data_IF_610539355686
#
_entry.id   IF_610539355686
#
_cell.length_a   1.000
_cell.length_b   1.000
_cell.length_c   1.000
_cell.angle_alpha   90.00
_cell.angle_beta   90.00
_cell.angle_gamma   90.00
#
_symmetry.space_group_name_H-M   'P 1'
#
loop_
_entity.id
_entity.type
_entity.pdbx_description
1 polymer ?
#
# COMPACT_ATOMS: atom_id res chain seq x y z
N UNK A 1 6.12 -26.37 28.96
CA UNK A 1 6.34 -25.07 28.57
C UNK A 1 6.42 -24.54 27.75
N UNK A 2 5.46 -24.17 26.68
CA UNK A 2 5.54 -23.56 25.56
C UNK A 2 6.15 -22.19 25.15
N UNK A 3 6.80 -21.86 24.54
CA UNK A 3 7.16 -20.64 23.82
C UNK A 3 5.66 -19.24 23.82
N UNK A 4 4.77 -20.31 23.34
CA UNK A 4 3.21 -19.23 23.14
C UNK A 4 3.13 -19.11 24.56
N UNK A 5 3.42 -19.08 25.50
CA UNK A 5 2.76 -18.33 26.81
C UNK A 5 3.34 -16.91 27.00
N UNK A 6 4.45 -17.24 26.39
CA UNK A 6 5.69 -15.86 26.17
C UNK A 6 4.96 -14.24 25.53
N UNK A 7 4.18 -14.94 24.81
CA UNK A 7 4.04 -13.95 23.56
C UNK A 7 2.67 -13.18 23.77
N UNK A 8 1.95 -13.40 24.68
CA UNK A 8 0.73 -13.14 25.35
C UNK A 8 0.18 -12.14 25.93
N UNK A 9 1.59 -11.38 27.09
CA UNK A 9 2.05 -10.91 27.64
C UNK A 9 2.28 -9.61 27.19
N UNK A 10 2.34 -9.26 25.81
CA UNK A 10 3.04 -8.08 25.47
C UNK A 10 1.46 -7.43 24.44
N UNK A 11 0.56 -7.69 24.21
CA UNK A 11 -0.50 -7.61 23.43
C UNK A 11 -1.94 -7.34 24.49
N UNK A 12 -2.10 -6.67 25.64
CA UNK A 12 -2.49 -6.43 25.78
C UNK A 12 -2.72 -4.65 26.06
N UNK A 13 -3.84 -4.21 25.28
CA UNK A 13 -3.95 -2.74 25.64
C UNK A 13 -5.01 -2.08 26.66
N UNK A 14 -4.17 -1.07 27.32
CA UNK A 14 -4.79 -0.87 28.55
C UNK A 14 -5.86 0.56 28.11
N UNK A 15 -7.10 -0.17 28.94
CA UNK A 15 -8.53 1.11 28.38
C UNK A 15 -8.98 1.53 30.35
N UNK A 16 -9.32 2.77 30.30
CA UNK A 16 -10.06 3.13 31.25
C UNK A 16 -10.46 4.41 30.42
N UNK A 17 -11.15 5.08 30.16
CA UNK A 17 -12.21 6.18 30.12
C UNK A 17 -12.22 7.43 31.05
N UNK A 18 -12.58 8.28 30.11
CA UNK A 18 -13.35 9.47 30.55
C UNK A 18 -13.56 10.40 31.46
N UNK A 19 -13.18 11.73 31.17
CA UNK A 19 -14.58 12.65 30.78
C UNK A 19 -14.07 14.08 31.24
N UNK A 20 -14.43 14.69 30.50
CA UNK A 20 -14.69 16.48 30.81
C UNK A 20 -14.99 17.73 29.66
N UNK A 21 -15.80 17.76 29.85
CA UNK A 21 -16.67 18.95 29.14
C UNK A 21 -15.60 20.43 28.55
N UNK A 22 -16.01 20.95 27.46
CA UNK A 22 -16.41 22.18 27.23
C UNK A 22 -16.71 23.45 28.23
N UNK A 23 -16.35 24.54 27.58
CA UNK A 23 -16.89 25.91 27.17
C UNK A 23 -16.71 26.71 26.38
N UNK A 24 -17.21 27.32 25.33
CA UNK A 24 -16.74 28.46 24.71
C UNK A 24 -16.05 29.63 25.49
N UNK A 25 -15.83 30.80 24.93
CA UNK A 25 -15.96 32.02 25.60
C UNK A 25 -15.24 33.01 24.31
N UNK A 26 -15.67 33.65 23.55
CA UNK A 26 -15.25 35.33 23.16
C UNK A 26 -13.68 35.50 22.79
N UNK A 27 -13.60 35.97 21.68
CA UNK A 27 -13.11 36.68 20.15
C UNK A 27 -12.34 38.01 21.14
N UNK A 28 -11.21 38.51 20.94
CA UNK A 28 -10.40 39.39 20.94
C UNK A 28 -9.95 39.51 20.10
N UNK A 29 -9.43 40.23 19.22
CA UNK A 29 -8.88 40.67 18.09
C UNK A 29 -7.32 41.45 18.22
N UNK A 30 -6.85 40.88 18.32
CA UNK A 30 -4.93 41.70 18.40
C UNK A 30 -4.99 41.40 17.21
N UNK A 31 -3.62 42.14 16.52
CA UNK A 31 -2.66 42.36 15.49
C UNK A 31 -1.74 41.09 14.81
N UNK A 32 -2.54 41.49 13.86
CA UNK A 32 -1.18 40.50 12.57
C UNK A 32 0.23 41.61 13.12
N UNK A 33 0.79 40.30 14.02
CA UNK A 33 2.12 40.22 13.82
C UNK A 33 2.78 39.02 12.42
N UNK A 34 2.86 39.20 11.03
CA UNK A 34 3.77 38.50 10.41
C UNK A 34 4.80 37.71 10.83
N UNK A 35 5.03 36.41 11.65
CA UNK A 35 5.72 35.69 11.77
C UNK A 35 6.08 34.89 10.82
N UNK A 36 7.24 35.24 9.84
CA UNK A 36 8.20 34.81 9.08
C UNK A 36 8.45 33.12 9.84
N UNK A 37 8.09 31.90 9.21
CA UNK A 37 8.88 31.04 9.44
C UNK A 37 10.56 31.20 9.43
N UNK A 38 11.13 31.62 10.94
CA UNK A 38 12.39 31.59 11.05
C UNK A 38 12.86 29.84 11.11
N UNK A 39 13.39 29.98 9.73
CA UNK A 39 13.98 28.42 8.80
C UNK A 39 15.60 28.55 10.07
N UNK A 40 15.82 27.82 11.01
CA UNK A 40 17.03 27.26 11.53
C UNK A 40 18.31 27.42 9.94
N UNK A 41 18.64 28.31 9.74
CA UNK A 41 19.52 28.26 8.49
C UNK A 41 20.62 27.46 9.02
N UNK A 42 21.00 26.39 8.67
CA UNK A 42 22.22 26.59 8.77
C UNK A 42 23.02 27.08 7.64
N UNK A 43 24.30 27.24 8.57
CA UNK A 43 25.22 28.32 7.81
C UNK A 43 25.56 27.58 6.38
N UNK A 44 25.38 28.66 5.21
CA UNK A 44 25.86 28.47 3.90
C UNK A 44 26.69 28.44 4.43
N UNK A 45 27.65 27.37 3.90
CA UNK A 45 29.18 27.55 3.40
C UNK A 45 28.81 28.67 2.40
N UNK A 46 29.64 30.16 3.14
CA UNK A 46 30.51 30.97 2.06
C UNK A 46 31.37 30.33 1.35
N UNK A 47 30.88 30.13 0.06
CA UNK A 47 31.84 29.61 -0.98
C UNK A 47 32.88 30.66 -1.32
N UNK A 48 33.51 30.76 -0.37
CA UNK A 48 35.10 31.14 -0.60
C UNK A 48 35.54 30.73 -1.71
N UNK A 49 35.39 31.41 -3.03
CA UNK A 49 36.19 31.28 -4.42
C UNK A 49 37.51 31.16 -3.87
N UNK A 50 38.46 30.04 -2.95
CA UNK A 50 39.98 30.23 -2.97
C UNK A 50 40.54 30.53 -3.99
N UNK A 51 41.17 31.54 -4.43
CA UNK A 51 41.58 31.44 -6.05
C UNK A 51 42.48 30.60 -6.10
N UNK A 52 42.87 29.55 -6.60
CA UNK A 52 43.55 28.24 -7.41
C UNK A 52 44.75 28.81 -6.29
N UNK A 53 45.18 28.22 -5.43
CA UNK A 53 46.41 28.31 -4.93
C UNK A 53 47.34 27.19 -5.59
N UNK A 54 47.80 27.36 -6.48
CA UNK A 54 48.75 26.59 -7.07
C UNK A 54 50.04 27.19 -6.29
N UNK A 55 50.14 26.47 -5.18
CA UNK A 55 51.30 25.92 -4.82
C UNK A 55 52.43 25.12 -5.93
N UNK A 56 52.99 26.36 -6.31
CA UNK A 56 53.83 25.69 -7.33
C UNK A 56 55.19 24.98 -6.48
N UNK A 57 54.45 24.32 -6.10
CA UNK A 57 56.09 23.45 -5.27
C UNK A 57 56.48 22.87 -6.79
N UNK A 58 57.61 23.91 -7.08
CA UNK A 58 58.49 23.22 -8.21
C UNK A 58 58.87 21.77 -8.35
N UNK A 59 58.28 21.26 -9.36
CA UNK A 59 57.83 19.76 -9.61
C UNK A 59 59.35 19.25 -10.09
N UNK A 60 60.01 18.41 -9.07
CA UNK A 60 61.63 18.31 -9.08
C UNK A 60 61.68 17.81 -11.13
N UNK A 61 62.74 18.24 -11.13
CA UNK A 61 63.01 17.81 -12.69
C UNK A 61 63.32 16.57 -12.98
N UNK A 62 64.03 15.61 -11.85
CA UNK A 62 64.02 14.65 -11.74
C UNK A 62 62.36 13.58 -11.50
N UNK A 63 61.55 14.20 -11.17
CA UNK A 63 60.40 13.66 -10.96
C UNK A 63 59.42 13.68 -12.95
N UNK A 64 60.18 14.63 -13.65
CA UNK A 64 59.46 14.57 -14.86
C UNK A 64 60.32 13.75 -16.15
N UNK A 65 61.75 13.77 -15.68
CA UNK A 65 62.37 13.11 -16.81
C UNK A 65 62.85 11.65 -16.21
N UNK A 66 62.83 10.86 -16.78
CA UNK A 66 62.94 9.76 -16.67
C UNK A 66 64.37 9.66 -16.31
N UNK A 67 65.33 9.79 -17.31
CA UNK A 67 67.01 10.17 -17.11
C UNK A 67 67.33 10.33 -15.85
N UNK A 68 66.78 11.65 -15.36
CA UNK A 68 67.49 12.44 -14.40
C UNK A 68 66.68 10.90 -13.21
N UNK A 69 65.57 10.26 -13.34
CA UNK A 69 65.25 9.80 -11.96
C UNK A 69 65.70 8.65 -11.99
N UNK A 70 66.71 8.26 -13.07
CA UNK A 70 67.50 6.38 -13.02
C UNK A 70 68.88 7.36 -12.71
N UNK A 71 69.40 8.35 -12.90
CA UNK A 71 70.56 8.89 -12.46
C UNK A 71 70.17 9.01 -11.06
N UNK A 72 69.48 9.52 -10.26
CA UNK A 72 68.97 9.80 -8.79
C UNK A 72 69.01 8.07 -8.34
N UNK A 73 68.70 7.12 -9.09
CA UNK A 73 68.36 5.95 -8.62
C UNK A 73 69.50 5.39 -8.31
N UNK A 74 70.36 5.45 -9.19
CA UNK A 74 72.19 5.59 -8.82
C UNK A 74 72.58 5.69 -7.85
N UNK A 75 72.35 7.12 -8.10
CA UNK A 75 73.04 7.96 -6.89
C UNK A 75 72.70 7.50 -5.15
N UNK A 76 71.59 7.17 -5.39
CA UNK A 76 71.13 6.78 -3.58
C UNK A 76 71.38 5.23 -3.82
N UNK A 77 71.95 4.19 -4.37
CA UNK A 77 72.19 3.30 -4.36
C UNK A 77 73.84 2.87 -4.53
N UNK A 78 74.24 4.15 -4.70
CA UNK A 78 76.05 4.24 -4.57
C UNK A 78 76.16 4.91 -3.10
N UNK A 79 75.16 5.70 -2.82
CA UNK A 79 75.41 6.51 -1.23
C UNK A 79 75.07 5.63 0.22
N UNK A 80 74.19 4.31 -0.45
CA UNK A 80 73.88 3.49 0.58
C UNK A 80 72.54 4.65 1.61
N UNK A 81 71.63 5.35 0.71
CA UNK A 81 70.57 5.90 1.50
C UNK A 81 69.54 5.13 1.33
N UNK A 82 68.82 5.71 2.18
CA UNK A 82 67.31 4.31 2.01
C UNK A 82 66.45 4.75 0.56
N UNK A 83 66.04 4.01 0.06
CA UNK A 83 65.20 4.40 -1.04
C UNK A 83 64.00 4.78 -0.73
N UNK A 84 63.42 4.52 0.63
CA UNK A 84 61.97 4.55 0.98
C UNK A 84 61.27 6.34 1.29
N UNK A 85 62.45 7.03 1.24
CA UNK A 85 62.39 8.35 1.24
C UNK A 85 62.19 8.72 -0.03
N UNK A 86 62.75 8.44 -1.30
CA UNK A 86 62.62 9.12 -3.00
C UNK A 86 61.15 8.21 -2.86
N UNK A 87 61.16 6.87 -3.13
CA UNK A 87 59.56 6.45 -3.31
C UNK A 87 58.29 7.22 -2.46
N UNK A 88 58.48 7.54 -1.40
CA UNK A 88 57.55 8.28 -0.72
C UNK A 88 57.20 9.83 -1.18
N UNK A 89 58.21 10.16 -1.83
CA UNK A 89 57.77 11.45 -2.61
C UNK A 89 57.43 11.60 -3.59
N UNK A 90 57.76 10.48 -4.34
CA UNK A 90 56.90 10.14 -5.53
C UNK A 90 55.43 9.82 -5.24
N UNK A 91 55.18 8.50 -4.13
CA UNK A 91 53.82 9.12 -3.69
C UNK A 91 52.92 9.38 -3.60
N UNK A 92 53.15 10.94 -2.93
CA UNK A 92 53.12 11.84 -2.37
C UNK A 92 52.74 12.69 -3.05
N UNK A 93 53.55 12.89 -4.33
CA UNK A 93 53.54 13.79 -5.26
C UNK A 93 52.10 13.58 -5.99
N UNK A 94 52.13 12.07 -6.26
CA UNK A 94 51.19 11.60 -7.75
C UNK A 94 49.48 11.72 -6.56
N UNK A 95 49.99 11.23 -5.40
CA UNK A 95 48.25 11.14 -3.74
C UNK A 95 47.83 12.85 -4.14
N UNK A 96 48.77 13.87 -4.29
CA UNK A 96 48.41 15.34 -4.23
C UNK A 96 47.47 15.73 -5.03
N UNK A 97 48.36 14.81 -6.56
CA UNK A 97 47.73 15.35 -8.23
C UNK A 97 46.29 14.55 -8.24
N UNK A 98 46.11 13.11 -7.40
CA UNK A 98 44.99 12.61 -7.44
C UNK A 98 43.68 12.90 -6.64
N UNK A 99 43.99 13.87 -5.67
CA UNK A 99 43.39 13.81 -4.11
C UNK A 99 42.39 14.83 -4.89
N UNK A 100 41.72 15.18 -5.78
CA UNK A 100 40.84 15.89 -6.36
C UNK A 100 39.88 15.41 -6.87
N UNK A 101 40.43 14.43 -8.30
CA UNK A 101 39.45 13.23 -8.92
C UNK A 101 39.51 12.47 -8.03
N UNK A 102 39.97 11.79 -6.89
CA UNK A 102 39.60 10.98 -5.63
C UNK A 102 37.99 11.22 -5.23
N UNK A 103 38.38 13.01 -4.91
CA UNK A 103 36.96 13.32 -3.83
C UNK A 103 36.04 13.16 -4.98
N UNK A 104 36.13 13.40 -6.25
CA UNK A 104 34.85 14.05 -7.07
C UNK A 104 34.35 12.65 -7.08
N UNK A 105 35.40 11.71 -7.68
CA UNK A 105 34.91 9.89 -7.76
C UNK A 105 34.24 9.52 -6.82
N UNK A 106 34.56 9.65 -5.71
CA UNK A 106 33.99 8.87 -4.02
C UNK A 106 32.18 9.87 -4.20
N UNK A 107 32.47 11.01 -4.42
CA UNK A 107 30.69 11.91 -4.18
C UNK A 107 30.43 11.08 -5.32
N UNK A 108 30.41 11.21 -6.78
CA UNK A 108 29.94 10.07 -7.50
C UNK A 108 29.34 8.81 -7.77
N UNK A 109 30.42 8.06 -6.94
CA UNK A 109 30.31 6.94 -6.24
C UNK A 109 28.60 6.81 -5.38
N UNK A 110 29.04 7.57 -4.32
CA UNK A 110 28.00 7.96 -2.98
C UNK A 110 26.51 8.30 -3.70
N UNK A 111 26.50 9.32 -4.96
CA UNK A 111 25.37 9.85 -5.16
C UNK A 111 24.74 8.52 -6.53
N UNK A 112 25.80 7.94 -7.35
CA UNK A 112 25.14 6.62 -7.85
C UNK A 112 24.48 5.01 -6.61
N UNK A 113 24.98 5.05 -5.29
CA UNK A 113 25.07 4.40 -4.17
C UNK A 113 23.17 4.91 -4.19
N UNK A 114 23.34 6.46 -3.89
CA UNK A 114 22.03 6.76 -2.93
C UNK A 114 20.63 6.67 -4.22
N UNK A 115 21.21 6.81 -5.35
CA UNK A 115 20.38 6.36 -6.71
C UNK A 115 20.04 4.94 -6.98
N UNK A 116 20.62 4.13 -6.43
CA UNK A 116 20.52 2.63 -6.54
C UNK A 116 19.65 2.56 -5.16
N UNK A 117 19.54 2.91 -4.07
CA UNK A 117 18.63 2.44 -3.07
C UNK A 117 17.28 3.24 -3.53
N UNK A 118 16.95 4.24 -3.84
CA UNK A 118 15.85 5.00 -3.93
C UNK A 118 14.99 3.96 -5.34
N UNK A 119 16.13 3.44 -6.11
CA UNK A 119 15.49 3.00 -7.51
C UNK A 119 15.05 1.45 -6.53
N UNK A 120 15.82 0.84 -5.61
CA UNK A 120 15.37 -0.22 -5.09
C UNK A 120 13.87 -0.22 -4.36
N UNK A 121 13.68 1.13 -3.57
CA UNK A 121 12.54 1.54 -2.53
C UNK A 121 11.52 1.15 -3.69
N UNK A 122 11.36 2.11 -4.32
CA UNK A 122 10.50 2.13 -5.37
C UNK A 122 9.56 0.79 -6.51
N UNK A 123 11.09 -0.14 -6.49
CA UNK A 123 10.91 -1.33 -7.13
C UNK A 123 10.05 -1.97 -6.56
N UNK A 124 10.44 -2.25 -4.77
CA UNK A 124 9.34 -2.75 -3.99
C UNK A 124 8.36 -2.39 -3.38
N UNK A 125 8.12 -0.82 -3.58
CA UNK A 125 6.95 -0.43 -3.65
C UNK A 125 6.03 -0.54 -4.88
N UNK A 126 6.46 -1.04 -6.15
CA UNK A 126 5.65 -1.65 -6.90
C UNK A 126 5.52 -2.68 -7.26
N UNK A 127 5.95 -3.79 -5.96
CA UNK A 127 6.09 -5.01 -6.15
C UNK A 127 4.90 -5.56 -4.89
N UNK A 128 4.96 -4.18 -4.38
CA UNK A 128 3.59 -4.33 -2.82
C UNK A 128 1.96 -3.76 -3.46
N UNK A 129 1.98 -2.94 -4.61
CA UNK A 129 0.81 -2.60 -4.92
C UNK A 129 0.91 -3.82 -5.99
N UNK A 130 1.52 -4.58 -6.80
CA UNK A 130 0.96 -5.60 -7.63
C UNK A 130 0.70 -6.64 -6.82
N UNK A 131 1.27 -6.93 -5.75
CA UNK A 131 0.50 -8.35 -4.76
C UNK A 131 -0.46 -7.53 -3.96
N UNK A 132 -1.05 -6.86 -3.88
CA UNK A 132 -2.39 -6.33 -3.38
C UNK A 132 -3.86 -6.31 -4.55
N UNK A 133 -3.38 -5.50 -5.58
CA UNK A 133 -4.28 -5.88 -6.36
C UNK A 133 -4.64 -7.30 -6.87
N UNK A 134 -3.58 -8.39 -7.08
CA UNK A 134 -3.39 -9.62 -7.20
C UNK A 134 -4.64 -10.10 -5.95
N UNK A 135 -4.23 -9.54 -4.85
CA UNK A 135 -5.26 -10.23 -3.70
C UNK A 135 -6.81 -9.91 -3.74
N UNK A 136 -6.46 -8.56 -3.91
CA UNK A 136 -7.92 -7.58 -3.92
C UNK A 136 -8.97 -8.60 -5.09
N UNK A 137 -8.22 -8.49 -6.06
CA UNK A 137 -8.77 -9.28 -7.39
C UNK A 137 -9.40 -10.81 -7.29
N UNK A 138 -8.94 -11.52 -6.15
CA UNK A 138 -8.65 -12.71 -6.08
C UNK A 138 -10.10 -13.26 -5.29
N UNK A 139 -10.13 -11.97 -4.44
CA UNK A 139 -11.07 -12.01 -2.88
C UNK A 139 -12.74 -12.23 -3.80
N UNK A 140 -13.09 -13.50 -3.65
CA UNK A 140 -14.33 -13.62 -4.45
C UNK A 140 -15.41 -13.08 -3.43
N UNK A 141 -16.44 -12.83 -3.37
CA UNK A 141 -17.59 -12.47 -2.83
C UNK A 141 -18.81 -13.84 -2.57
N UNK A 142 -18.32 -14.66 -1.86
CA UNK A 142 -19.19 -15.95 -1.16
C UNK A 142 -20.60 -15.63 -0.83
N UNK A 143 -21.46 -14.39 -1.25
CA UNK A 143 -22.56 -13.79 -1.05
C UNK A 143 -23.48 -15.03 -1.98
N UNK A 144 -23.93 -15.58 -1.61
CA UNK A 144 -25.16 -16.98 -2.49
C UNK A 144 -26.21 -16.31 -2.82
N UNK A 145 -26.48 -16.41 -3.83
CA UNK A 145 -27.81 -15.91 -4.77
C UNK A 145 -29.21 -16.35 -4.96
N UNK A 146 -29.57 -15.92 -3.44
CA UNK A 146 -31.21 -16.39 -3.51
C UNK A 146 -32.29 -15.21 -4.26
N UNK A 147 -32.00 -14.22 -4.68
CA UNK A 147 -32.71 -13.61 -5.51
C UNK A 147 -34.04 -13.98 -6.39
N UNK A 148 -33.20 -14.52 -7.55
CA UNK A 148 -34.29 -14.98 -8.29
C UNK A 148 -35.66 -15.71 -7.80
N UNK A 149 -35.24 -16.55 -6.80
CA UNK A 149 -35.96 -17.12 -6.40
C UNK A 149 -37.10 -16.62 -5.20
N UNK A 150 -36.24 -15.41 -4.80
CA UNK A 150 -37.13 -14.71 -4.00
C UNK A 150 -38.15 -13.42 -4.64
N UNK A 151 -37.75 -12.96 -5.50
CA UNK A 151 -38.69 -12.41 -6.74
C UNK A 151 -40.07 -13.45 -6.93
N UNK A 152 -39.25 -14.59 -7.55
CA UNK A 152 -40.86 -15.49 -8.56
C UNK A 152 -41.72 -16.28 -7.01
N UNK A 153 -41.13 -16.15 -5.63
CA UNK A 153 -42.33 -16.49 -4.72
C UNK A 153 -42.52 -15.28 -4.65
N UNK A 154 -42.18 -14.20 -4.68
CA UNK A 154 -43.04 -12.73 -4.50
C UNK A 154 -44.06 -12.46 -5.33
N UNK A 155 -43.66 -12.85 -6.20
CA UNK A 155 -44.67 -12.60 -7.80
C UNK A 155 -45.79 -13.96 -7.53
N UNK A 156 -45.68 -14.89 -6.83
CA UNK A 156 -46.62 -16.10 -7.02
C UNK A 156 -47.57 -15.48 -5.49
N UNK A 157 -46.87 -15.05 -4.67
CA UNK A 157 -47.67 -13.98 -3.19
C UNK A 157 -48.29 -12.64 -3.98
N UNK A 158 -48.12 -12.27 -4.66
CA UNK A 158 -48.67 -10.96 -5.00
C UNK A 158 -50.00 -11.46 -6.12
N UNK A 159 -49.62 -12.44 -7.01
CA UNK A 159 -50.67 -13.12 -7.61
C UNK A 159 -51.78 -13.82 -6.60
N UNK A 160 -51.41 -14.13 -5.70
CA UNK A 160 -52.67 -15.04 -5.29
C UNK A 160 -53.18 -14.36 -4.22
N UNK A 161 -52.89 -12.88 -3.89
CA UNK A 161 -53.36 -11.61 -2.65
C UNK A 161 -54.28 -11.11 -3.87
N UNK A 162 -54.15 -10.91 -5.25
CA UNK A 162 -55.05 -10.58 -5.79
C UNK A 162 -55.79 -11.03 -5.99
N UNK A 163 -55.60 -12.41 -6.72
CA UNK A 163 -56.97 -13.47 -6.87
C UNK A 163 -57.98 -13.68 -5.52
N UNK A 164 -57.67 -13.79 -3.91
CA UNK A 164 -58.19 -13.37 -3.13
C UNK A 164 -58.81 -12.53 -2.90
N UNK A 165 -58.56 -10.89 -3.11
CA UNK A 165 -59.18 -9.57 -3.28
C UNK A 165 -59.82 -10.08 -4.33
N UNK A 166 -60.52 -10.61 -5.57
CA UNK A 166 -61.46 -10.86 -6.86
C UNK A 166 -62.52 -11.61 -6.21
N UNK A 167 -62.07 -12.91 -5.11
CA UNK A 167 -63.05 -13.58 -4.78
C UNK A 167 -63.89 -13.28 -3.63
N UNK A 168 -63.19 -12.57 -2.79
CA UNK A 168 -64.32 -11.74 -1.85
C UNK A 168 -64.85 -10.87 -2.44
N UNK A 169 -64.62 -10.03 -3.25
CA UNK A 169 -65.22 -9.11 -3.98
C UNK A 169 -66.13 -9.53 -4.93
N UNK A 170 -66.30 -10.70 -5.25
CA UNK A 170 -67.34 -11.02 -5.81
C UNK A 170 -68.45 -11.94 -4.97
N UNK A 171 -67.87 -12.32 -3.94
CA UNK A 171 -69.15 -13.31 -3.00
C UNK A 171 -69.67 -12.34 -2.69
N UNK A 172 -68.66 -10.96 -2.15
CA UNK A 172 -69.84 -9.92 -1.34
C UNK A 172 -70.55 -9.19 -2.24
N UNK A 173 -70.38 -9.10 -3.30
CA UNK A 173 -71.69 -8.11 -4.36
C UNK A 173 -72.85 -8.62 -4.15
N UNK A 174 -73.90 -9.26 -3.82
CA UNK A 174 -74.89 -9.99 -3.97
C UNK A 174 -75.67 -8.91 -2.83
N UNK A 175 -74.75 -8.88 -1.90
CA UNK A 175 -75.01 -8.23 -0.37
C UNK A 175 -75.00 -6.71 -0.07
N UNK A 176 -73.52 -6.28 -0.82
CA UNK A 176 -73.57 -4.70 -0.57
C UNK A 176 -73.22 -3.98 -2.01
N UNK A 177 -74.05 -2.69 -2.12
CA UNK A 177 -74.23 -1.90 -3.20
C UNK A 177 -72.63 -1.25 -3.14
N UNK A 178 -71.54 -1.58 -2.45
CA UNK A 178 -70.42 -0.55 -2.28
C UNK A 178 -69.30 -2.06 -1.96
N UNK A 179 -69.84 -3.02 -2.14
CA UNK A 179 -68.85 -4.27 -2.56
C UNK A 179 -67.08 -4.40 -2.07
N UNK A 180 -66.84 -3.11 -3.27
CA UNK A 180 -65.15 -2.74 -3.05
C UNK A 180 -64.53 -2.37 -2.08
N UNK A 181 -65.19 -1.62 -0.95
CA UNK A 181 -64.30 -0.97 0.18
C UNK A 181 -64.61 -2.03 1.19
N UNK A 182 -65.68 -2.71 0.88
CA UNK A 182 -65.62 -3.78 1.82
C UNK A 182 -64.89 -4.30 1.90
N UNK A 183 -64.70 -5.42 0.30
CA UNK A 183 -63.51 -6.15 0.37
C UNK A 183 -62.30 -6.02 0.42
N UNK A 184 -62.15 -5.37 0.33
CA UNK A 184 -60.82 -4.36 0.46
C UNK A 184 -60.53 -4.14 1.93
N UNK A 185 -61.23 -3.89 2.73
CA UNK A 185 -61.10 -3.81 4.58
C UNK A 185 -61.29 -5.32 4.81
N UNK A 186 -61.86 -6.15 4.46
CA UNK A 186 -62.10 -7.55 4.90
C UNK A 186 -60.62 -8.22 4.56
N UNK A 187 -59.99 -8.38 2.77
CA UNK A 187 -58.95 -8.47 2.68
C UNK A 187 -57.74 -7.89 3.25
N UNK A 188 -57.84 -6.61 3.95
CA UNK A 188 -56.62 -5.76 4.33
C UNK A 188 -56.77 -6.72 5.74
N UNK A 189 -58.02 -6.88 6.73
CA UNK A 189 -58.14 -6.72 7.98
C UNK A 189 -57.41 -8.71 8.22
N UNK A 190 -57.88 -9.73 6.84
CA UNK A 190 -56.97 -10.73 6.85
C UNK A 190 -55.26 -10.72 6.80
N UNK A 191 -55.03 -9.69 5.89
CA UNK A 191 -53.81 -9.96 5.44
C UNK A 191 -52.88 -8.91 6.55
N UNK A 192 -53.09 -8.65 6.81
CA UNK A 192 -52.51 -7.25 7.77
C UNK A 192 -51.81 -7.54 9.54
N UNK A 193 -52.79 -8.51 9.81
CA UNK A 193 -52.52 -8.96 11.28
C UNK A 193 -51.60 -9.92 11.50
N UNK A 194 -50.54 -10.31 9.98
CA UNK A 194 -48.99 -10.81 10.47
C UNK A 194 -47.73 -9.78 10.23
N UNK A 195 -48.07 -8.13 10.40
CA UNK A 195 -47.76 -7.39 10.80
C UNK A 195 -46.38 -7.16 12.25
N UNK A 196 -47.56 -8.64 13.16
CA UNK A 196 -46.17 -8.67 14.53
C UNK A 196 -44.52 -9.10 13.79
N UNK A 197 -44.02 -8.65 14.33
CA UNK A 197 -42.41 -8.46 14.47
C UNK A 197 -41.88 -9.02 14.44
N UNK A 198 -42.26 -10.63 14.81
CA UNK A 198 -41.81 -11.77 15.03
C UNK A 198 -42.59 -12.83 14.70
N UNK A 199 -41.77 -13.30 13.09
CA UNK A 199 -41.65 -14.45 12.83
C UNK A 199 -41.97 -15.68 13.64
N UNK A 200 -42.20 -16.94 13.12
CA UNK A 200 -42.19 -18.21 13.57
C UNK A 200 -41.09 -18.43 14.05
N UNK A 201 -39.92 -18.08 13.65
CA UNK A 201 -38.80 -18.63 13.43
C UNK A 201 -37.03 -17.66 13.93
N UNK A 202 -37.71 -16.72 14.39
CA UNK A 202 -36.49 -16.06 15.37
C UNK A 202 -36.89 -15.41 16.64
N UNK A 203 -37.38 -16.16 17.20
CA UNK A 203 -37.89 -15.71 19.29
C UNK A 203 -38.07 -16.81 20.34
N UNK A 204 -36.67 -16.79 20.25
CA UNK A 204 -36.99 -18.21 21.53
C UNK A 204 -37.47 -17.72 22.65
N UNK A 205 -38.03 -16.71 23.23
CA UNK A 205 -38.44 -16.00 24.55
C UNK A 205 -39.76 -16.46 24.78
N UNK A 206 -39.81 -17.54 25.02
CA UNK A 206 -40.87 -17.95 26.09
C UNK A 206 -42.32 -17.04 26.59
N UNK A 207 -42.46 -16.57 25.73
CA UNK A 207 -44.08 -15.57 26.12
C UNK A 207 -45.47 -16.76 25.53
N UNK A 208 -46.50 -17.09 25.94
CA UNK A 208 -47.66 -17.85 25.91
C UNK A 208 -47.94 -18.35 24.23
N UNK A 209 -47.72 -19.56 23.93
CA UNK A 209 -48.05 -20.04 22.29
C UNK A 209 -49.66 -20.00 22.16
N UNK A 210 -50.53 -19.97 22.58
CA UNK A 210 -51.67 -19.47 22.83
C UNK A 210 -52.31 -17.91 22.13
N UNK A 211 -51.86 -17.26 23.00
CA UNK A 211 -52.15 -16.11 22.44
C UNK A 211 -51.68 -15.35 20.88
N UNK A 212 -50.30 -15.72 20.84
CA UNK A 212 -49.50 -16.05 19.57
C UNK A 212 -50.34 -16.36 18.58
N UNK A 213 -50.85 -17.53 18.77
CA UNK A 213 -51.88 -18.53 17.71
C UNK A 213 -53.15 -17.86 17.56
N UNK A 214 -53.44 -16.97 18.59
CA UNK A 214 -55.05 -16.53 18.60
C UNK A 214 -54.86 -15.30 17.69
N UNK A 215 -53.82 -14.18 18.38
CA UNK A 215 -53.54 -13.23 17.37
C UNK A 215 -53.04 -13.39 15.91
N UNK A 216 -52.43 -15.18 15.73
CA UNK A 216 -51.73 -15.30 14.07
C UNK A 216 -53.07 -15.57 13.35
N UNK A 217 -53.73 -16.36 13.87
CA UNK A 217 -55.06 -16.93 13.52
C UNK A 217 -56.36 -16.36 13.40
N UNK A 218 -56.51 -15.77 14.39
CA UNK A 218 -57.55 -15.31 14.95
C UNK A 218 -58.16 -13.95 13.71
N UNK A 219 -57.65 -13.24 13.09
CA UNK A 219 -57.91 -12.43 12.07
C UNK A 219 -58.34 -12.94 10.68
N UNK A 220 -57.19 -13.93 10.34
CA UNK A 220 -58.18 -14.63 9.55
C UNK A 220 -59.23 -15.72 9.37
N UNK A 221 -59.16 -15.96 10.55
CA UNK A 221 -60.98 -16.90 10.77
C UNK A 221 -62.13 -15.71 10.64
N UNK A 222 -61.31 -14.87 11.41
CA UNK A 222 -62.91 -13.71 11.93
C UNK A 222 -63.51 -13.16 10.20
N UNK A 223 -61.91 -12.76 9.27
CA UNK A 223 -62.53 -12.62 8.23
C UNK A 223 -63.23 -13.13 7.27
N UNK A 224 -62.29 -14.82 7.31
CA UNK A 224 -63.19 -15.69 6.61
C UNK A 224 -64.33 -16.03 6.91
N UNK A 225 -64.85 -16.14 8.34
CA UNK A 225 -66.03 -16.45 8.90
C UNK A 225 -66.96 -14.86 8.38
N UNK A 226 -66.79 -13.39 8.33
CA UNK A 226 -66.84 -12.65 7.93
C UNK A 226 -67.83 -13.08 6.70
N UNK A 227 -66.50 -13.26 5.42
CA UNK A 227 -67.26 -13.74 3.74
C UNK A 227 -68.55 -14.79 4.33
N UNK A 228 -67.99 -15.74 5.52
CA UNK A 228 -69.33 -17.08 4.62
C UNK A 228 -70.48 -16.59 5.60
N UNK A 229 -70.56 -15.75 7.04
CA UNK A 229 -72.05 -15.22 7.21
C UNK A 229 -72.97 -14.28 5.99
N UNK A 230 -71.88 -13.54 5.00
CA UNK A 230 -73.04 -13.23 3.83
C UNK A 230 -73.08 -13.63 2.66
N UNK A 231 -71.99 -14.79 3.06
CA UNK A 231 -72.69 -15.51 1.32
C UNK A 231 -74.00 -17.00 1.60
N UNK A 232 -73.97 -17.23 3.18
CA UNK A 232 -74.77 -18.56 3.85
C UNK A 232 -76.01 -17.88 2.72
N UNK A 233 -76.56 -17.03 2.86
CA UNK A 233 -77.69 -16.52 2.73
C UNK A 233 -77.82 -16.88 0.93
N UNK A 234 -77.11 -16.71 0.55
CA UNK A 234 -76.94 -16.64 -1.02
C UNK A 234 -76.64 -18.00 -1.64
N UNK A 235 -76.07 -19.22 -1.01
CA UNK A 235 -75.63 -19.97 -1.70
C UNK A 235 -75.65 -21.21 -0.63
N UNK A 236 -75.69 -22.27 -1.55
CA UNK A 236 -76.09 -23.74 -0.83
C UNK A 236 -74.80 -24.72 0.50
N UNK A 237 -75.27 -24.67 1.57
CA UNK A 237 -73.93 -24.69 3.02
C UNK A 237 -72.62 -25.56 2.57
N UNK A 238 -72.95 -26.18 1.99
CA UNK A 238 -71.42 -27.21 1.03
C UNK A 238 -70.60 -26.03 0.22
N UNK A 239 -71.12 -24.79 -0.74
CA UNK A 239 -70.38 -24.10 -1.20
C UNK A 239 -69.52 -23.03 -0.34
N UNK A 240 -70.71 -22.56 0.62
CA UNK A 240 -70.25 -21.36 1.34
C UNK A 240 -69.25 -22.04 2.70
N UNK A 241 -69.22 -23.15 3.23
CA UNK A 241 -68.03 -23.69 3.40
C UNK A 241 -67.42 -24.25 2.79
N UNK A 242 -67.36 -24.53 1.85
CA UNK A 242 -66.12 -24.70 1.20
C UNK A 242 -64.96 -23.54 0.76
N UNK A 243 -65.88 -22.39 0.59
CA UNK A 243 -65.18 -20.96 0.37
C UNK A 243 -64.63 -20.39 2.12
N UNK A 244 -65.19 -20.56 3.05
CA UNK A 244 -64.89 -19.93 4.35
C UNK A 244 -63.50 -21.01 4.17
N UNK A 245 -63.61 -22.05 4.18
CA UNK A 245 -62.26 -22.94 4.15
C UNK A 245 -61.12 -22.22 3.44
N UNK A 246 -61.20 -22.23 2.12
CA UNK A 246 -60.58 -21.47 1.06
C UNK A 246 -60.20 -20.27 1.41
N UNK A 247 -61.06 -19.05 1.93
CA UNK A 247 -60.39 -18.02 2.27
C UNK A 247 -59.46 -17.79 3.68
N UNK A 248 -59.89 -19.23 4.21
CA UNK A 248 -58.92 -18.95 5.70
C UNK A 248 -57.35 -19.42 4.70
N UNK A 249 -57.35 -20.71 4.47
CA UNK A 249 -56.44 -20.74 3.91
C UNK A 249 -55.09 -20.10 2.85
N UNK A 250 -56.35 -19.31 1.94
CA UNK A 250 -55.65 -18.13 1.68
C UNK A 250 -55.39 -17.07 1.70
N UNK A 251 -55.89 -16.79 3.25
CA UNK A 251 -55.09 -16.11 4.19
C UNK A 251 -53.95 -15.83 4.85
N UNK A 252 -53.89 -17.31 5.34
CA UNK A 252 -52.76 -17.79 6.10
C UNK A 252 -51.73 -17.43 5.23
N UNK A 253 -51.52 -18.68 3.93
CA UNK A 253 -50.37 -18.51 3.11
C UNK A 253 -50.15 -17.41 2.11
N UNK A 254 -50.97 -16.97 1.49
CA UNK A 254 -50.47 -15.38 0.95
C UNK A 254 -49.88 -14.44 1.71
N UNK A 255 -50.72 -14.35 3.20
CA UNK A 255 -49.76 -12.91 3.70
C UNK A 255 -48.18 -13.83 4.93
N UNK A 256 -48.24 -14.94 5.03
CA UNK A 256 -47.02 -15.23 5.35
C UNK A 256 -45.69 -15.72 4.46
N UNK A 257 -45.97 -16.26 2.86
CA UNK A 257 -45.18 -16.35 1.45
C UNK A 257 -45.05 -14.75 1.48
N UNK A 258 -45.41 -13.76 1.53
CA UNK A 258 -45.84 -12.12 1.46
C UNK A 258 -44.26 -11.60 1.91
N UNK A 259 -44.80 -11.92 3.54
CA UNK A 259 -43.76 -11.21 4.15
C UNK A 259 -42.70 -12.05 4.23
N UNK A 260 -42.32 -13.11 4.03
CA UNK A 260 -41.63 -14.19 4.59
C UNK A 260 -40.65 -13.57 3.26
N UNK A 261 -41.49 -13.49 2.22
CA UNK A 261 -39.92 -13.29 0.81
C UNK A 261 -39.95 -11.81 0.67
N UNK A 262 -40.41 -10.72 1.51
CA UNK A 262 -40.44 -9.19 1.12
C UNK A 262 -39.24 -9.13 2.12
N UNK A 263 -39.01 -10.21 3.36
CA UNK A 263 -37.89 -10.16 4.45
C UNK A 263 -36.91 -10.22 3.87
N UNK A 264 -36.68 -11.60 3.42
CA UNK A 264 -35.91 -11.97 2.57
C UNK A 264 -34.98 -11.16 1.68
N UNK A 265 -36.02 -10.82 0.62
CA UNK A 265 -36.08 -9.67 -0.36
C UNK A 265 -35.02 -8.37 -0.21
N UNK A 266 -35.50 -7.62 1.26
CA UNK A 266 -34.76 -6.33 1.75
C UNK A 266 -33.19 -6.71 1.98
N UNK A 267 -33.29 -8.22 2.58
CA UNK A 267 -31.44 -8.73 3.19
C UNK A 267 -31.04 -8.80 2.13
N UNK A 268 -31.22 -9.37 0.93
CA UNK A 268 -30.77 -9.94 -0.38
C UNK A 268 -30.01 -8.22 -0.68
N UNK A 269 -31.57 -7.41 -1.26
CA UNK A 269 -31.15 -6.63 -1.76
C UNK A 269 -30.08 -5.50 -0.80
N UNK A 270 -30.32 -5.21 0.87
CA UNK A 270 -29.05 -5.19 1.41
C UNK A 270 -27.21 -5.38 1.02
N UNK A 271 -27.40 -6.65 1.27
CA UNK A 271 -26.42 -7.35 0.36
C UNK A 271 -25.79 -7.24 -0.99
N UNK A 272 -26.83 -7.16 -2.27
CA UNK A 272 -26.55 -6.67 -3.52
C UNK A 272 -26.07 -5.00 -3.66
N UNK A 273 -26.63 -4.32 -2.49
CA UNK A 273 -26.14 -2.97 -2.84
C UNK A 273 -24.83 -2.80 -1.95
N UNK A 274 -24.43 -3.83 -0.69
CA UNK A 274 -23.13 -3.59 0.03
C UNK A 274 -22.05 -4.41 -1.08
N UNK A 275 -22.36 -5.42 -2.18
CA UNK A 275 -21.79 -5.84 -3.24
C UNK A 275 -21.29 -4.60 -4.12
N UNK A 276 -22.54 -3.84 -4.49
CA UNK A 276 -22.21 -3.32 -5.88
C UNK A 276 -21.08 -2.07 -5.26
N UNK A 277 -21.55 -1.62 -4.11
CA UNK A 277 -20.51 -0.35 -3.52
C UNK A 277 -19.10 -1.31 -3.49
N UNK A 278 -18.60 -2.20 -2.79
CA UNK A 278 -17.57 -2.92 -2.74
C UNK A 278 -16.96 -3.38 -4.37
N UNK A 279 -17.77 -3.50 -4.64
CA UNK A 279 -16.82 -3.86 -6.33
C UNK A 279 -16.66 -2.37 -7.04
N UNK A 280 -16.95 -1.46 -6.78
CA UNK A 280 -17.03 0.20 -7.24
C UNK A 280 -15.28 0.18 -6.63
N UNK A 281 -15.35 -0.04 -5.13
CA UNK A 281 -14.28 0.32 -4.34
C UNK A 281 -12.95 -0.38 -4.50
N UNK A 282 -13.19 -1.77 -4.97
CA UNK A 282 -12.17 -2.40 -5.51
C UNK A 282 -11.64 -2.00 -6.74
N UNK A 283 -12.49 -1.62 -7.72
CA UNK A 283 -12.31 -0.79 -9.08
C UNK A 283 -11.33 0.22 -8.92
N UNK A 284 -11.98 0.98 -8.00
CA UNK A 284 -11.15 1.95 -7.72
C UNK A 284 -9.67 2.16 -6.90
N UNK A 285 -9.55 1.01 -6.35
CA UNK A 285 -8.98 1.01 -5.36
C UNK A 285 -7.41 0.31 -6.54
N UNK A 286 -7.87 -0.64 -6.90
CA UNK A 286 -7.27 -1.12 -8.44
C UNK A 286 -6.34 0.61 -9.50
N UNK A 287 -7.72 1.01 -9.44
CA UNK A 287 -6.71 2.05 -10.58
C UNK A 287 -5.78 3.12 -9.71
N UNK A 288 -6.02 3.56 -8.57
CA UNK A 288 -5.51 4.30 -7.68
C UNK A 288 -4.08 3.52 -7.48
N UNK A 289 -3.86 2.23 -7.12
CA UNK A 289 -2.73 1.77 -7.08
C UNK A 289 -1.88 1.21 -8.20
N UNK A 290 -2.63 1.44 -9.27
CA UNK A 290 -2.09 1.24 -11.16
C UNK A 290 -1.47 2.60 -10.94
N UNK A 291 -2.14 3.87 -11.04
CA UNK A 291 -1.69 5.03 -11.03
C UNK A 291 -0.38 5.19 -10.11
N UNK A 292 -0.25 4.67 -8.97
CA UNK A 292 0.77 5.23 -8.13
C UNK A 292 2.06 4.32 -8.64
N UNK A 293 1.87 2.77 -9.17
CA UNK A 293 2.57 1.72 -10.13
C UNK A 293 3.38 3.09 -10.92
N UNK A 294 2.27 3.80 -11.80
CA UNK A 294 2.99 4.16 -12.90
C UNK A 294 4.04 5.22 -12.72
N UNK A 295 3.22 6.03 -11.41
CA UNK A 295 4.32 6.91 -11.23
C UNK A 295 5.37 6.55 -10.70
N UNK A 296 5.55 5.59 -9.80
CA UNK A 296 6.88 5.33 -9.38
C UNK A 296 7.66 4.52 -10.46
N UNK A 297 7.26 3.87 -11.64
CA UNK A 297 8.05 3.57 -12.80
C UNK A 297 8.42 5.07 -13.58
N UNK A 298 8.19 5.72 -13.46
CA UNK A 298 8.32 7.36 -14.13
C UNK A 298 9.60 8.03 -13.18
N UNK A 299 8.99 7.50 -11.95
CA UNK A 299 10.47 8.01 -10.91
C UNK A 299 11.34 7.26 -10.99
N UNK A 300 11.37 6.37 -11.19
CA UNK A 300 12.51 5.25 -11.49
C UNK A 300 13.33 5.48 -12.70
N UNK A 301 12.35 5.26 -14.00
CA UNK A 301 13.28 6.11 -15.20
C UNK A 301 14.09 7.07 -15.00
N UNK A 302 13.54 8.39 -14.10
CA UNK A 302 14.01 9.35 -14.23
C UNK A 302 15.21 9.47 -13.40
N UNK A 303 15.55 8.24 -11.95
CA UNK A 303 16.57 8.10 -11.08
C UNK A 303 17.66 7.30 -12.41
N UNK A 304 17.21 6.61 -13.27
CA UNK A 304 18.19 5.95 -14.09
C UNK A 304 18.65 6.36 -14.93
N UNK A 305 18.10 7.69 -15.57
CA UNK A 305 18.26 8.86 -16.89
C UNK A 305 19.79 9.22 -15.55
N UNK A 306 19.45 9.94 -14.53
CA UNK A 306 20.29 10.39 -14.06
C UNK A 306 21.20 9.82 -13.67
N UNK A 307 21.44 8.90 -13.42
CA UNK A 307 22.40 7.50 -13.37
C UNK A 307 23.64 7.15 -14.34
N UNK A 308 22.73 7.13 -15.67
CA UNK A 308 23.22 6.98 -16.88
C UNK A 308 24.38 8.37 -17.44
N UNK A 309 23.86 9.62 -16.89
CA UNK A 309 24.36 10.77 -17.33
C UNK A 309 25.79 11.11 -16.31
N UNK A 310 25.67 10.47 -15.11
CA UNK A 310 26.83 10.36 -14.26
C UNK A 310 27.94 9.16 -14.90
N UNK A 311 27.92 8.24 -15.16
CA UNK A 311 28.47 6.53 -15.53
C UNK A 311 29.63 7.30 -16.33
N UNK A 312 29.70 7.71 -17.61
CA UNK A 312 30.43 8.20 -18.52
C UNK A 312 31.49 9.20 -18.03
N UNK A 313 31.20 9.99 -17.04
CA UNK A 313 32.28 11.08 -16.52
C UNK A 313 32.85 10.30 -15.14
N UNK A 314 31.90 9.48 -14.35
CA UNK A 314 32.65 8.79 -13.66
C UNK A 314 34.02 7.80 -13.98
N UNK A 315 33.80 6.93 -15.46
CA UNK A 315 34.45 6.21 -16.07
C UNK A 315 35.98 6.57 -16.30
N UNK A 316 35.25 8.10 -17.02
CA UNK A 316 36.68 8.77 -17.36
C UNK A 316 37.50 9.48 -16.06
N UNK A 317 37.43 9.36 -15.37
CA UNK A 317 37.61 10.15 -14.03
C UNK A 317 38.38 9.18 -13.50
N UNK A 318 38.32 7.69 -13.14
CA UNK A 318 38.45 6.43 -13.04
C UNK A 318 39.46 6.32 -14.07
N UNK A 319 39.44 6.13 -15.14
CA UNK A 319 40.68 5.91 -16.25
C UNK A 319 41.98 6.90 -16.18
N UNK A 320 41.29 8.49 -15.63
CA UNK A 320 42.38 9.36 -15.63
C UNK A 320 43.39 8.93 -14.05
N UNK A 321 43.25 8.71 -12.94
CA UNK A 321 42.87 8.10 -12.13
C UNK A 321 44.07 6.81 -11.92
N UNK A 322 43.58 5.84 -12.44
CA UNK A 322 44.36 4.52 -12.89
C UNK A 322 45.58 5.04 -14.05
N UNK A 323 45.56 5.97 -14.91
CA UNK A 323 46.50 6.33 -15.83
C UNK A 323 47.84 6.62 -14.75
N UNK A 324 47.01 7.93 -13.95
CA UNK A 324 48.16 8.50 -12.67
C UNK A 324 48.85 7.17 -11.74
N UNK A 325 47.59 6.62 -11.54
CA UNK A 325 48.42 5.98 -10.25
C UNK A 325 49.53 4.41 -11.44
N UNK A 326 49.52 4.11 -12.56
CA UNK A 326 50.46 3.63 -13.05
C UNK A 326 51.48 4.33 -13.73
N UNK A 327 51.52 5.62 -14.07
CA UNK A 327 52.44 6.38 -13.94
C UNK A 327 53.33 6.39 -12.77
N UNK A 328 53.21 6.67 -11.65
CA UNK A 328 53.46 6.98 -10.49
C UNK A 328 54.26 5.15 -9.91
N UNK A 329 53.28 4.44 -10.25
CA UNK A 329 54.13 2.72 -10.27
C UNK A 329 55.23 2.53 -11.80
N UNK A 330 55.57 2.99 -12.35
CA UNK A 330 56.48 3.51 -13.14
C UNK A 330 57.37 3.69 -13.12
N UNK A 331 57.35 4.82 -12.57
CA UNK A 331 58.43 5.64 -11.97
C UNK A 331 59.24 5.43 -10.93
N UNK A 332 58.43 4.82 -9.80
CA UNK A 332 58.68 3.76 -8.60
C UNK A 332 59.06 2.32 -9.42
N UNK A 333 59.40 2.33 -9.99
CA UNK A 333 59.90 0.23 -10.35
C UNK A 333 61.10 0.99 -11.05
N UNK A 334 60.91 2.28 -12.22
CA UNK A 334 62.10 2.09 -12.56
C UNK A 334 63.53 2.89 -11.44
N UNK A 335 62.97 3.76 -10.35
CA UNK A 335 63.87 3.98 -9.29
C UNK A 335 64.65 3.24 -8.86
N UNK A 336 63.19 2.19 -8.42
CA UNK A 336 63.64 0.64 -7.43
C UNK A 336 64.73 0.39 -8.42
N UNK A 337 64.52 -0.11 -9.45
CA UNK A 337 65.55 -1.44 -10.23
C UNK A 337 66.91 -0.96 -10.36
N UNK A 338 67.02 0.57 -10.80
CA UNK A 338 68.35 1.40 -10.87
C UNK A 338 69.51 1.23 -9.53
N UNK A 339 68.55 1.97 -8.25
CA UNK A 339 68.93 1.37 -6.77
C UNK A 339 69.36 0.53 -6.62
N UNK A 340 68.56 -0.60 -7.13
CA UNK A 340 69.11 -1.91 -7.17
C UNK A 340 70.24 -2.41 -7.71
N UNK A 341 70.27 -2.16 -9.07
CA UNK A 341 71.52 -2.11 -9.69
C UNK A 341 72.78 -1.18 -9.20
N UNK A 342 72.47 -0.47 -8.70
CA UNK A 342 74.00 0.31 -8.04
C UNK A 342 74.52 -0.21 -6.87
N UNK A 343 73.75 -0.80 -5.85
CA UNK A 343 73.62 -1.14 -4.84
C UNK A 343 74.49 -2.81 -5.17
N UNK A 344 74.40 -3.56 -6.30
CA UNK A 344 74.42 -4.71 -6.57
C UNK A 344 75.96 -4.71 -7.28
N UNK A 345 76.25 -3.75 -7.84
CA UNK A 345 77.79 -3.05 -8.48
C UNK A 345 78.69 -2.68 -7.32
N UNK A 346 78.06 -2.00 -6.09
CA UNK A 346 79.20 -1.45 -4.99
C UNK A 346 79.57 -2.79 -4.48
N UNK A 347 78.34 -3.50 -4.13
CA UNK A 347 78.84 -4.71 -3.55
C UNK A 347 79.69 -5.61 -4.11
N UNK A 348 79.51 -5.57 -5.34
CA UNK A 348 80.74 -6.84 -6.40
C UNK A 348 82.16 -6.01 -6.45
N UNK A 349 81.66 -4.69 -6.56
CA UNK A 349 83.72 -3.71 -6.82
C UNK A 349 84.39 -4.21 -5.31
N UNK A 350 85.25 -5.13 -5.26
CA UNK A 350 86.55 -5.35 -4.92
C UNK A 350 87.17 -4.19 -3.89
N UNK A 351 87.60 -4.09 -2.47
CA UNK A 351 87.79 -2.53 -1.94
C UNK A 351 89.38 -2.50 -2.86
N UNK A 352 89.57 -3.29 -3.22
CA UNK A 352 91.32 -3.51 -4.15
C UNK A 352 90.86 -2.29 -5.43
N UNK A 353 89.63 -2.09 -5.92
CA UNK A 353 89.13 -1.67 -7.00
C UNK A 353 88.86 -0.25 -7.24
N UNK A 354 88.40 0.05 -5.67
CA UNK A 354 88.23 1.29 -5.25
C UNK A 354 89.23 2.09 -4.76
N UNK A 355 90.21 1.66 -4.52
CA UNK A 355 91.46 1.78 -4.18
C UNK A 355 92.37 2.14 -5.52
N UNK A 356 92.08 1.67 -6.17
CA UNK A 356 92.93 1.98 -7.78
C UNK A 356 92.27 3.08 -8.06
N UNK A 357 91.15 3.60 -8.52
CA UNK A 357 90.78 4.56 -8.60
C UNK A 357 90.24 6.00 -8.10
N UNK A 358 90.69 5.81 -6.65
CA UNK A 358 91.07 6.75 -6.00
C UNK A 358 92.43 7.76 -6.01
N UNK A 359 93.19 6.65 -6.80
CA UNK A 359 94.56 6.71 -6.82
C UNK A 359 95.16 7.41 -7.84
N UNK A 360 94.26 7.89 -9.19
CA UNK A 360 94.49 8.44 -10.62
C UNK A 360 93.88 9.50 -10.56
N UNK A 361 94.89 10.70 -9.56
CA UNK A 361 94.91 12.05 -9.80
C UNK A 361 96.39 12.41 -10.17
#
# INVERSE_FOLDING_TARGET
>A
MSIFDKLKTLFQPDKTDVVGENPIESLQTEEVHVLSPHQPQLPQPEVTYYPDSKIYEVQPDWLINEDILRDEGVIFGLSGSDPDEKTSIIRSYFSQQTAGTEQVIKQQEEKIGELNYWIEEREEAIKRNEADIVAVKNQEFEGQHHLPRTITGLLLAVGIAFGNYFLIQDALKDQFVQSDIIALGVFLAGMFNLFGRVSFLHDQEKQSTWRRILEEIGMPLAASVFVFAQVYESQPIIKSLSLLGFVFFLFMFSGKLLLGNLTILKDDLSIFQKRNQRQKDKVRRVEEWEAEIERFKAEIGKHRSEKQEILPELTKLIAERTKLNAQRDMLIKVFESEYNLAVNYKNRLSDKQIKEISDVD
#
